data_IF_379004059241
#
_entry.id   IF_379004059241
#
_cell.length_a   1.000
_cell.length_b   1.000
_cell.length_c   1.000
_cell.angle_alpha   90.00
_cell.angle_beta   90.00
_cell.angle_gamma   90.00
#
_symmetry.space_group_name_H-M   'P 1'
#
loop_
_entity.id
_entity.type
_entity.pdbx_description
1 polymer ?
#
# COMPACT_ATOMS: atom_id res chain seq x y z
N UNK A 1 -12.41 -11.00 -4.23
CA UNK A 1 -12.43 -9.59 -4.11
C UNK A 1 -13.56 -9.04 -5.28
N UNK A 2 -14.38 -8.47 -4.60
CA UNK A 2 -15.21 -8.17 -5.52
C UNK A 2 -15.31 -6.67 -5.93
N UNK A 3 -15.76 -5.89 -6.71
CA UNK A 3 -15.76 -5.03 -6.97
C UNK A 3 -17.09 -4.34 -7.38
N UNK A 4 -17.58 -4.78 -6.34
CA UNK A 4 -19.04 -4.53 -6.70
C UNK A 4 -19.78 -2.87 -6.44
N UNK A 5 -18.96 -1.83 -5.85
CA UNK A 5 -19.34 -0.47 -5.48
C UNK A 5 -18.45 0.26 -6.52
N UNK A 6 -19.09 1.22 -7.02
CA UNK A 6 -18.30 2.23 -7.91
C UNK A 6 -17.05 2.78 -7.25
N UNK A 7 -15.96 3.42 -8.04
CA UNK A 7 -14.77 4.23 -7.58
C UNK A 7 -15.42 5.12 -6.80
N UNK A 8 -14.36 5.48 -6.00
CA UNK A 8 -14.41 6.83 -5.27
C UNK A 8 -14.21 8.29 -5.86
N UNK A 9 -14.83 9.57 -5.99
CA UNK A 9 -14.88 10.49 -6.86
C UNK A 9 -13.71 10.81 -7.03
N UNK A 10 -12.64 10.65 -5.99
CA UNK A 10 -11.06 11.10 -5.63
C UNK A 10 -10.01 10.47 -6.84
N UNK A 11 -10.85 9.37 -6.93
CA UNK A 11 -9.74 8.35 -7.91
C UNK A 11 -10.63 7.75 -8.83
N UNK A 12 -11.80 8.42 -9.67
CA UNK A 12 -12.40 8.22 -10.26
C UNK A 12 -11.98 7.48 -11.72
N UNK A 13 -10.94 8.64 -12.64
CA UNK A 13 -10.52 7.91 -13.82
C UNK A 13 -9.45 6.95 -13.33
N UNK A 14 -8.61 6.64 -13.04
CA UNK A 14 -7.43 5.73 -12.41
C UNK A 14 -8.29 4.65 -12.09
N UNK A 15 -9.34 4.65 -11.04
CA UNK A 15 -9.71 3.51 -11.10
C UNK A 15 -10.60 3.04 -11.89
N UNK A 16 -11.48 3.47 -12.78
CA UNK A 16 -11.90 3.05 -14.06
C UNK A 16 -10.68 2.47 -14.95
N UNK A 17 -10.03 2.97 -15.03
CA UNK A 17 -8.96 2.44 -15.82
C UNK A 17 -8.23 1.42 -15.83
N UNK A 18 -8.37 1.18 -14.08
CA UNK A 18 -7.40 -0.17 -13.52
C UNK A 18 -8.42 -1.43 -14.11
N UNK A 19 -9.94 -0.96 -13.52
CA UNK A 19 -10.48 -2.07 -13.68
C UNK A 19 -11.25 -2.61 -15.46
N UNK A 20 -11.10 -1.47 -16.27
CA UNK A 20 -10.71 -1.90 -17.64
C UNK A 20 -9.25 -2.87 -17.98
N UNK A 21 -8.68 -2.21 -17.34
CA UNK A 21 -7.28 -3.33 -17.61
C UNK A 21 -7.82 -4.99 -16.95
N UNK A 22 -8.37 -4.90 -16.05
CA UNK A 22 -8.48 -6.18 -15.13
C UNK A 22 -9.09 -6.72 -16.55
N UNK A 23 -10.43 -5.83 -16.98
CA UNK A 23 -11.08 -6.82 -17.76
C UNK A 23 -10.88 -6.91 -19.33
N UNK A 24 -9.62 -6.31 -19.55
CA UNK A 24 -8.80 -6.69 -20.90
C UNK A 24 -7.98 -7.87 -19.98
N UNK A 25 -7.08 -8.15 -19.36
CA UNK A 25 -6.56 -9.22 -18.50
C UNK A 25 -7.18 -10.64 -19.08
N UNK A 26 -8.60 -10.74 -18.54
CA UNK A 26 -9.31 -11.57 -18.12
C UNK A 26 -9.92 -12.12 -19.68
N UNK A 27 -10.22 -10.58 -20.84
CA UNK A 27 -10.22 -10.99 -21.71
C UNK A 27 -9.17 -12.03 -22.87
N UNK A 28 -8.27 -11.26 -22.45
CA UNK A 28 -6.53 -12.45 -22.76
C UNK A 28 -6.56 -13.49 -22.88
N UNK A 29 -6.92 -13.91 -21.53
CA UNK A 29 -6.84 -15.06 -21.18
C UNK A 29 -7.77 -15.83 -21.47
N UNK A 30 -8.48 -15.41 -21.94
CA UNK A 30 -10.19 -16.56 -22.05
C UNK A 30 -10.96 -16.44 -23.38
N UNK A 31 -10.87 -15.14 -24.31
CA UNK A 31 -11.46 -14.74 -24.92
C UNK A 31 -11.22 -14.68 -26.26
N UNK A 32 -9.53 -14.70 -26.58
CA UNK A 32 -8.70 -14.66 -27.71
C UNK A 32 -8.43 -16.10 -29.01
N UNK A 33 -8.23 -15.72 -29.34
CA UNK A 33 -8.22 -17.24 -30.48
C UNK A 33 -6.43 -17.68 -29.50
N UNK A 34 -5.61 -16.78 -29.40
CA UNK A 34 -4.22 -17.41 -29.00
C UNK A 34 -4.51 -16.78 -27.21
N UNK A 35 -4.92 -17.85 -26.10
CA UNK A 35 -4.71 -17.39 -24.97
C UNK A 35 -3.36 -16.99 -24.36
N UNK A 36 -3.78 -15.74 -23.64
CA UNK A 36 -1.89 -15.59 -22.33
C UNK A 36 -2.85 -15.52 -20.75
N UNK A 37 -1.63 -15.99 -20.64
CA UNK A 37 -2.21 -16.35 -19.30
C UNK A 37 -1.76 -14.72 -18.64
N UNK A 38 -2.68 -14.49 -17.71
CA UNK A 38 -2.17 -12.92 -17.35
C UNK A 38 -2.78 -12.78 -15.65
N UNK A 39 -2.12 -12.20 -14.89
CA UNK A 39 -1.88 -12.11 -13.30
C UNK A 39 -2.37 -10.96 -12.81
N UNK A 40 -3.03 -10.48 -12.10
CA UNK A 40 -3.78 -9.15 -11.82
C UNK A 40 -3.40 -8.82 -10.71
N UNK A 41 -2.31 -8.40 -9.91
CA UNK A 41 -1.57 -8.03 -8.17
C UNK A 41 -2.21 -6.77 -8.37
N UNK A 42 -2.97 -6.47 -6.60
CA UNK A 42 -3.14 -5.84 -6.00
C UNK A 42 -2.88 -4.85 -5.15
N UNK A 43 -1.61 -4.47 -4.77
CA UNK A 43 -0.67 -4.54 -3.62
C UNK A 43 -1.20 -3.46 -3.07
N UNK A 44 -1.52 -3.45 -1.46
CA UNK A 44 -1.35 -2.19 -0.76
C UNK A 44 -0.38 -1.58 -0.74
N UNK A 45 -0.26 -0.27 0.29
CA UNK A 45 0.43 0.55 0.15
C UNK A 45 1.75 0.09 0.47
N UNK A 46 2.92 -0.11 -0.73
CA UNK A 46 4.19 -0.88 -0.72
C UNK A 46 4.87 0.51 -0.09
N UNK A 47 5.93 -0.02 0.91
CA UNK A 47 7.31 1.36 0.94
C UNK A 47 8.30 0.45 1.63
N UNK A 48 9.07 1.06 1.55
CA UNK A 48 10.68 0.61 1.70
C UNK A 48 11.90 1.09 0.66
N UNK A 49 12.78 0.47 1.14
CA UNK A 49 14.23 0.84 0.25
C UNK A 49 14.09 0.96 -1.13
N UNK A 50 14.20 2.69 -1.65
CA UNK A 50 14.19 2.75 -2.86
C UNK A 50 12.96 3.54 -3.30
N UNK A 51 12.04 4.22 -2.13
CA UNK A 51 10.81 4.89 -2.52
C UNK A 51 11.13 5.90 -2.92
N UNK A 52 10.20 6.61 -3.42
CA UNK A 52 10.29 7.82 -3.86
C UNK A 52 9.72 9.32 -2.79
N UNK A 53 11.13 9.56 -2.37
CA UNK A 53 10.99 10.44 -1.31
C UNK A 53 10.41 12.14 -1.21
N UNK A 54 10.53 12.47 -2.42
CA UNK A 54 10.55 13.60 -3.31
C UNK A 54 8.96 14.33 -2.59
N UNK A 55 8.95 15.40 -1.35
CA UNK A 55 7.90 15.55 -0.93
C UNK A 55 6.74 16.01 -2.16
N UNK A 56 7.29 16.85 -3.08
CA UNK A 56 6.00 17.09 -4.42
C UNK A 56 5.16 15.88 -4.90
N UNK A 57 5.72 14.56 -4.69
CA UNK A 57 4.94 13.21 -5.59
C UNK A 57 5.35 11.90 -4.95
N UNK A 58 5.83 12.15 -3.70
CA UNK A 58 5.67 10.82 -2.30
C UNK A 58 4.57 10.62 -2.02
N UNK A 59 4.23 9.29 -1.57
CA UNK A 59 3.02 8.96 -0.55
C UNK A 59 3.79 9.57 0.90
N UNK A 60 2.17 9.69 1.31
CA UNK A 60 2.65 9.55 3.04
C UNK A 60 3.65 9.33 3.81
N UNK A 61 3.43 7.65 3.61
CA UNK A 61 4.41 6.82 4.51
C UNK A 61 6.27 7.50 3.93
N UNK A 62 6.51 7.41 2.95
CA UNK A 62 7.68 8.13 2.33
C UNK A 62 8.06 9.72 3.08
N UNK A 63 6.55 10.42 2.89
CA UNK A 63 6.73 11.98 3.27
C UNK A 63 7.12 12.11 4.81
N UNK A 64 6.52 10.71 5.36
CA UNK A 64 6.83 10.59 7.03
C UNK A 64 8.07 10.42 7.34
N UNK A 65 8.76 9.21 6.98
CA UNK A 65 10.23 8.69 7.14
C UNK A 65 11.22 10.02 6.50
N UNK A 66 11.09 10.58 5.52
CA UNK A 66 12.08 11.42 5.21
C UNK A 66 11.84 12.48 5.89
N UNK A 67 10.76 13.28 6.69
CA UNK A 67 10.57 14.48 7.86
C UNK A 67 11.29 13.71 8.93
N UNK A 68 11.19 12.48 9.83
CA UNK A 68 11.61 12.13 10.47
C UNK A 68 13.16 11.95 10.34
N UNK A 69 13.56 11.37 9.41
CA UNK A 69 15.58 11.27 8.80
C UNK A 69 15.70 12.99 8.82
N UNK A 70 15.26 13.79 8.52
CA UNK A 70 15.70 14.99 7.72
C UNK A 70 15.49 16.58 9.78
N UNK A 71 15.05 15.41 10.76
CA UNK A 71 14.85 16.20 11.79
C UNK A 71 13.65 17.69 11.61
N UNK A 72 12.60 17.68 11.30
CA UNK A 72 12.06 18.71 11.14
C UNK A 72 11.00 18.50 11.96
N UNK A 73 11.36 20.16 12.58
CA UNK A 73 10.50 20.63 13.84
C UNK A 73 10.05 22.01 13.49
N UNK A 74 8.85 22.35 13.57
CA UNK A 74 7.76 21.16 13.56
C UNK A 74 7.73 20.46 12.43
N UNK A 75 7.24 19.19 13.15
CA UNK A 75 6.89 18.35 12.40
C UNK A 75 5.15 18.28 11.76
N UNK A 76 4.84 19.11 10.35
CA UNK A 76 3.62 19.21 10.12
C UNK A 76 2.81 17.47 9.47
N UNK A 77 1.73 17.29 9.90
CA UNK A 77 1.29 15.68 9.13
C UNK A 77 -0.48 16.20 9.11
N UNK A 78 -0.40 16.41 7.55
CA UNK A 78 -2.03 16.25 7.16
C UNK A 78 -2.79 15.59 7.74
N UNK A 79 -4.56 16.26 8.39
CA UNK A 79 -5.14 15.12 8.68
C UNK A 79 -5.32 15.34 10.19
N UNK A 80 -5.99 14.49 10.96
CA UNK A 80 -5.94 14.21 12.14
C UNK A 80 -4.99 12.77 12.58
N UNK A 81 -4.29 12.40 11.85
CA UNK A 81 -3.91 10.85 12.12
C UNK A 81 -4.60 9.88 12.21
N UNK A 82 -5.91 10.12 12.48
CA UNK A 82 -6.51 8.44 12.10
C UNK A 82 -7.22 7.73 11.20
N UNK A 83 -6.48 8.41 10.34
CA UNK A 83 -6.65 7.83 8.64
C UNK A 83 -5.94 6.40 8.74
N UNK A 84 -6.68 5.33 8.78
CA UNK A 84 -6.08 4.01 8.65
C UNK A 84 -5.10 3.76 7.10
N UNK A 85 -4.31 2.79 7.06
CA UNK A 85 -3.51 2.51 5.72
C UNK A 85 -3.09 0.80 6.09
N UNK A 86 -3.31 0.27 5.10
CA UNK A 86 -2.55 -1.29 5.22
C UNK A 86 -1.01 -1.10 4.36
N UNK A 87 0.12 -1.18 5.11
CA UNK A 87 2.10 -1.14 4.62
C UNK A 87 2.18 -2.60 4.27
N UNK A 88 2.33 -2.75 3.12
CA UNK A 88 3.39 -3.76 2.80
C UNK A 88 5.05 -3.35 2.61
N UNK A 89 5.95 -4.22 3.48
CA UNK A 89 7.50 -3.84 3.12
C UNK A 89 7.87 -4.17 1.65
N UNK A 90 8.10 -3.65 1.25
CA UNK A 90 8.81 -3.94 -0.29
C UNK A 90 9.28 -5.20 -0.52
N UNK A 91 10.15 -6.37 0.36
CA UNK A 91 11.05 -7.65 0.35
C UNK A 91 9.30 -8.50 0.54
N UNK A 92 8.39 -8.43 0.95
CA UNK A 92 6.92 -9.31 1.44
C UNK A 92 6.40 -9.00 -0.08
N UNK A 93 6.01 -7.75 -0.53
CA UNK A 93 5.74 -7.44 -1.54
C UNK A 93 5.98 -8.71 -2.46
N UNK A 94 7.25 -8.40 -3.01
CA UNK A 94 7.76 -9.30 -4.19
C UNK A 94 7.88 -10.68 -3.62
N UNK A 95 8.06 -11.19 -2.54
CA UNK A 95 7.90 -12.53 -2.26
C UNK A 95 6.32 -12.92 -2.58
N UNK A 96 5.34 -12.08 -2.07
CA UNK A 96 3.94 -12.22 -2.78
C UNK A 96 3.56 -12.30 -3.70
N UNK A 97 4.13 -11.69 -4.72
CA UNK A 97 4.46 -11.32 -6.04
C UNK A 97 4.68 -12.86 -7.23
N UNK A 98 6.39 -13.04 -6.38
CA UNK A 98 6.70 -14.42 -6.69
C UNK A 98 5.98 -15.92 -7.04
N UNK A 99 5.61 -15.88 -5.45
CA UNK A 99 4.51 -17.25 -5.25
C UNK A 99 3.48 -16.65 -6.36
N UNK A 100 2.41 -15.79 -6.33
CA UNK A 100 1.34 -15.57 -7.46
C UNK A 100 2.02 -15.88 -8.71
N UNK A 101 3.22 -15.29 -9.25
CA UNK A 101 3.79 -15.78 -10.74
C UNK A 101 3.92 -17.35 -10.97
N UNK A 102 4.45 -17.97 -9.70
CA UNK A 102 4.65 -19.41 -9.55
C UNK A 102 3.66 -20.41 -9.80
N UNK A 103 2.38 -19.62 -8.86
CA UNK A 103 1.24 -20.71 -8.36
C UNK A 103 -0.20 -20.14 -8.90
N UNK A 104 -0.29 -19.03 -9.85
CA UNK A 104 -1.76 -18.73 -10.47
C UNK A 104 -1.10 -18.84 -12.16
N UNK A 105 -2.26 -19.97 -12.66
CA UNK A 105 -2.52 -20.46 -14.25
C UNK A 105 -3.73 -19.85 -14.57
N UNK A 106 -3.29 -19.21 -16.00
CA UNK A 106 -4.23 -18.91 -16.77
C UNK A 106 -4.67 -17.53 -16.35
N UNK A 107 -5.72 -17.04 -15.49
CA UNK A 107 -5.88 -16.15 -15.15
C UNK A 107 -5.91 -15.32 -13.88
N UNK A 108 -5.26 -15.27 -13.03
CA UNK A 108 -5.92 -14.68 -11.58
C UNK A 108 -5.98 -13.40 -11.13
N UNK A 109 -6.37 -12.73 -10.03
CA UNK A 109 -6.72 -11.79 -9.47
C UNK A 109 -6.22 -11.51 -7.92
N UNK A 110 -5.09 -11.05 -7.22
CA UNK A 110 -5.36 -11.41 -6.52
C UNK A 110 -4.54 -9.93 -5.58
N UNK A 111 -4.89 -9.95 -3.87
CA UNK A 111 -4.53 -8.99 -2.83
C UNK A 111 -2.73 -9.05 -2.50
N UNK A 112 -1.76 -8.63 -2.53
CA UNK A 112 -0.40 -8.78 -2.06
C UNK A 112 -0.93 -7.86 -1.03
N UNK A 113 -1.34 -7.93 0.23
CA UNK A 113 -0.87 -6.80 1.15
C UNK A 113 -0.93 -7.28 2.75
N UNK A 114 -0.80 -6.55 3.55
CA UNK A 114 -0.20 -7.43 4.88
C UNK A 114 -1.86 -7.86 5.26
N UNK A 115 -3.00 -7.10 5.34
CA UNK A 115 -3.55 -7.44 5.90
C UNK A 115 -4.21 -6.31 7.35
N UNK A 116 -2.63 -5.77 7.92
CA UNK A 116 -2.97 -5.13 9.42
C UNK A 116 -3.26 -3.52 8.77
N UNK A 117 -4.24 -3.23 9.75
CA UNK A 117 -4.17 -1.67 9.76
C UNK A 117 -3.80 -1.00 10.58
N UNK A 118 -3.18 -0.01 9.93
CA UNK A 118 -2.48 1.14 11.02
C UNK A 118 -2.71 2.68 10.64
N UNK A 119 -2.53 3.48 11.57
CA UNK A 119 -3.01 4.82 11.74
C UNK A 119 -1.81 5.15 10.85
N UNK A 120 -1.65 6.82 11.13
CA UNK A 120 -1.03 7.36 10.16
C UNK A 120 -0.10 7.90 11.44
N UNK A 121 -0.78 8.17 12.63
CA UNK A 121 -0.04 8.96 13.96
C UNK A 121 0.58 7.16 14.20
N UNK A 122 0.23 6.28 14.57
CA UNK A 122 1.18 4.69 14.56
C UNK A 122 2.16 4.92 13.80
N UNK A 123 2.25 4.89 12.55
CA UNK A 123 2.80 5.32 11.29
C UNK A 123 4.24 6.34 11.54
N UNK A 124 4.10 7.50 11.91
CA UNK A 124 5.04 8.63 12.48
C UNK A 124 5.47 8.27 13.99
N UNK A 125 4.94 7.79 15.07
CA UNK A 125 5.23 7.39 16.35
C UNK A 125 6.46 6.60 16.05
N UNK A 126 5.52 5.16 15.44
CA UNK A 126 6.97 4.06 15.10
C UNK A 126 8.16 4.74 14.40
N UNK A 127 8.11 5.46 13.53
CA UNK A 127 9.07 6.03 12.52
C UNK A 127 10.19 6.84 13.98
N UNK A 128 9.47 8.17 14.80
CA UNK A 128 10.19 8.74 15.42
C UNK A 128 11.24 7.98 16.13
N UNK A 129 10.19 6.61 17.12
CA UNK A 129 11.03 5.68 18.06
C UNK A 129 11.96 4.90 17.40
N UNK A 130 11.98 4.13 16.13
CA UNK A 130 13.12 3.70 15.51
C UNK A 130 14.29 4.39 15.28
N UNK A 131 13.69 5.77 14.78
CA UNK A 131 15.31 7.04 14.69
C UNK A 131 15.75 7.27 15.74
N UNK A 132 15.01 6.90 16.60
CA UNK A 132 15.30 7.86 18.31
C UNK A 132 15.18 9.54 18.18
N UNK A 133 14.43 9.74 17.61
CA UNK A 133 14.00 11.30 17.77
C UNK A 133 12.95 11.89 18.27
N UNK A 134 13.41 11.54 19.62
CA UNK A 134 12.98 12.14 20.44
C UNK A 134 12.24 13.76 20.87
N UNK A 135 11.33 14.15 21.28
CA UNK A 135 10.84 15.37 22.10
C UNK A 135 10.15 16.16 20.32
N UNK A 136 10.76 15.49 19.10
CA UNK A 136 9.83 16.39 17.99
C UNK A 136 8.10 17.10 17.84
N UNK A 137 8.15 18.23 17.76
CA UNK A 137 7.09 19.40 17.61
C UNK A 137 5.80 18.62 16.77
N UNK A 138 5.49 17.60 16.88
CA UNK A 138 4.21 17.05 16.36
C UNK A 138 2.83 18.07 15.89
N UNK A 139 2.24 18.15 14.61
CA UNK A 139 1.41 19.29 14.29
C UNK A 139 0.19 18.81 13.50
N UNK A 140 -0.69 18.00 13.87
CA UNK A 140 -1.37 17.16 12.25
C UNK A 140 -2.47 18.92 12.41
N UNK A 141 -2.97 18.71 10.85
CA UNK A 141 -3.61 19.64 10.72
C UNK A 141 -4.63 19.09 9.41
N UNK A 142 -5.79 19.88 10.70
CA UNK A 142 -7.35 18.82 9.87
C UNK A 142 -7.78 19.57 9.11
N UNK A 143 -7.15 20.87 8.86
CA UNK A 143 -7.78 21.38 7.50
C UNK A 143 -7.37 20.91 6.21
N UNK A 144 -6.45 20.03 5.94
CA UNK A 144 -5.61 19.46 5.15
C UNK A 144 -6.77 18.07 4.72
N UNK A 145 -7.11 17.97 3.43
CA UNK A 145 -7.81 16.97 2.85
C UNK A 145 -6.92 15.47 3.41
N UNK A 146 -8.05 14.78 3.91
CA UNK A 146 -7.97 13.78 3.99
C UNK A 146 -8.83 12.88 3.04
N UNK A 147 -8.18 11.79 2.26
CA UNK A 147 -8.44 10.84 1.38
C UNK A 147 -9.85 9.57 1.44
N UNK A 148 -8.77 9.14 1.78
CA UNK A 148 -10.14 7.94 2.34
C UNK A 148 -9.62 7.56 4.21
N UNK A 149 -10.49 7.38 4.79
CA UNK A 149 -10.53 7.27 6.18
C UNK A 149 -9.87 5.95 6.43
N UNK A 150 -10.36 4.87 6.01
CA UNK A 150 -10.21 3.32 5.96
C UNK A 150 -9.66 2.90 4.78
N UNK A 151 -8.30 2.51 4.63
CA UNK A 151 -7.99 1.76 3.12
C UNK A 151 -7.27 0.36 4.34
N UNK A 152 -7.94 -0.57 4.37
CA UNK A 152 -7.25 -2.00 4.21
C UNK A 152 -8.07 -2.99 3.54
N UNK A 153 -7.06 -3.80 3.24
CA UNK A 153 -7.49 -5.29 2.60
C UNK A 153 -7.25 -6.60 2.65
N UNK A 154 -8.05 -7.42 2.13
CA UNK A 154 -8.33 -8.52 2.31
C UNK A 154 -7.09 -9.75 1.98
N UNK A 155 -6.48 -10.27 2.88
CA UNK A 155 -5.00 -11.18 2.22
C UNK A 155 -5.75 -12.21 2.62
N UNK A 156 -7.03 -13.17 2.55
CA UNK A 156 -7.27 -14.42 3.04
C UNK A 156 -7.10 -15.18 1.49
N UNK A 157 -7.54 -14.61 0.62
CA UNK A 157 -6.83 -15.42 -1.01
C UNK A 157 -5.59 -15.80 -1.17
N UNK A 158 -4.87 -14.62 -0.99
CA UNK A 158 -3.30 -14.82 -0.91
C UNK A 158 -2.88 -16.09 0.24
N UNK A 159 -3.24 -15.57 1.27
CA UNK A 159 -3.06 -16.91 2.37
C UNK A 159 -3.07 -18.46 1.48
N UNK A 160 -4.26 -18.85 1.53
CA UNK A 160 -5.32 -20.34 1.03
C UNK A 160 -4.81 -20.66 0.08
N UNK A 161 -4.17 -19.33 -1.16
CA UNK A 161 -3.99 -19.69 -2.78
C UNK A 161 -2.90 -19.85 -2.32
N UNK A 162 -1.78 -18.82 -1.82
CA UNK A 162 -0.45 -19.04 -2.08
C UNK A 162 0.48 -19.33 -1.06
N UNK A 163 -0.40 -19.63 0.62
CA UNK A 163 0.01 -19.19 1.46
C UNK A 163 1.26 -18.55 1.78
N UNK A 164 0.77 -17.25 1.04
CA UNK A 164 1.35 -15.78 1.45
C UNK A 164 0.86 -14.70 2.83
N UNK A 165 2.00 -15.14 3.98
CA UNK A 165 1.59 -13.84 4.82
C UNK A 165 2.81 -12.94 4.74
N UNK A 166 3.07 -11.81 5.22
CA UNK A 166 3.54 -10.30 5.45
C UNK A 166 4.25 -10.80 7.21
N UNK A 167 5.85 -10.48 6.83
CA UNK A 167 6.55 -10.82 7.93
C UNK A 167 7.30 -9.81 8.61
N UNK A 168 7.67 -8.50 7.57
CA UNK A 168 8.02 -7.33 8.03
C UNK A 168 6.94 -6.92 8.89
N UNK A 169 7.34 -6.50 10.32
CA UNK A 169 6.51 -6.00 10.98
C UNK A 169 7.17 -4.29 10.54
N UNK A 170 6.08 -3.14 10.87
CA UNK A 170 6.22 -1.84 10.76
C UNK A 170 7.56 -1.51 11.03
N UNK A 171 7.86 -1.94 13.05
CA UNK A 171 8.92 -0.95 13.24
C UNK A 171 9.96 -1.15 12.42
N UNK A 172 10.27 -2.98 12.06
CA UNK A 172 11.43 -3.27 11.39
C UNK A 172 11.40 -2.73 9.58
N UNK A 173 10.44 -2.88 9.43
CA UNK A 173 10.49 -1.71 7.74
C UNK A 173 10.87 -0.73 8.22
N UNK A 174 10.01 0.23 8.94
CA UNK A 174 10.89 1.66 8.79
C UNK A 174 12.07 1.95 9.36
N UNK A 175 12.54 0.99 10.36
CA UNK A 175 14.49 0.98 10.14
C UNK A 175 15.13 0.11 9.11
N UNK A 176 14.44 -0.28 7.99
CA UNK A 176 15.13 -0.53 6.64
C UNK A 176 14.76 0.81 5.50
N UNK A 177 13.79 1.44 5.92
CA UNK A 177 13.19 2.63 4.55
C UNK A 177 13.96 3.69 4.79
#
# INVERSE_FOLDING_TARGET
EMLDANPVDVYYPVAWMKRYTEILCRTYASKIREPMSTLVIRPSNIYGTYDKFDFATCHVTAALIRRVAERHDPMEVWGTGEDVRDLIYISDFLDGLMLAVEKCEFYDEINICSGVGVTIKEILQTALEVDGYDGADVKFDPTKPSTIPVRLMDNSRAKDQLGFEAKVGLAEGLGHA
#
